data_IF_570131723678
#
_entry.id   IF_570131723678
#
_cell.length_a   1.000
_cell.length_b   1.000
_cell.length_c   1.000
_cell.angle_alpha   90.00
_cell.angle_beta   90.00
_cell.angle_gamma   90.00
#
_symmetry.space_group_name_H-M   'P 1'
#
loop_
_entity.id
_entity.type
_entity.pdbx_description
1 polymer ?
#
# COMPACT_ATOMS: atom_id res chain seq x y z
N UNK A 1 -10.84 -8.20 -0.87
CA UNK A 1 -9.73 -7.80 -0.18
C UNK A 1 -8.38 -8.25 -1.06
N UNK A 2 -7.28 -6.98 -1.34
CA UNK A 2 -6.57 -7.64 -2.37
C UNK A 2 -5.44 -7.24 -2.02
N UNK A 3 -4.33 -8.11 -1.53
CA UNK A 3 -2.95 -7.84 -1.15
C UNK A 3 -1.94 -7.33 -2.33
N UNK A 4 -0.95 -7.34 -2.48
CA UNK A 4 -0.39 -6.50 -3.18
C UNK A 4 1.67 -7.40 -3.09
N UNK A 5 2.02 -7.25 -4.51
CA UNK A 5 3.40 -7.86 -3.93
C UNK A 5 4.57 -7.03 -3.38
N UNK A 6 4.43 -5.97 -3.41
CA UNK A 6 5.80 -4.82 -2.25
C UNK A 6 4.53 -5.07 -1.35
N UNK A 7 3.20 -5.08 -0.83
CA UNK A 7 3.10 -5.43 0.69
C UNK A 7 3.45 -7.06 1.17
N UNK A 8 3.06 -7.82 0.48
CA UNK A 8 3.78 -8.94 0.58
C UNK A 8 5.10 -8.91 0.62
N UNK A 9 6.25 -8.48 -0.09
CA UNK A 9 7.77 -8.38 -0.09
C UNK A 9 7.75 -7.80 1.55
N UNK A 10 7.02 -6.79 1.84
CA UNK A 10 7.23 -6.04 3.40
C UNK A 10 6.66 -7.01 4.55
N UNK A 11 5.76 -7.65 4.42
CA UNK A 11 5.61 -8.66 5.31
C UNK A 11 6.13 -10.03 5.53
N UNK A 12 6.94 -10.36 4.38
CA UNK A 12 7.67 -11.78 3.73
C UNK A 12 9.55 -11.42 4.60
N UNK A 13 9.59 -9.91 4.35
CA UNK A 13 10.78 -9.27 5.45
C UNK A 13 10.39 -9.16 6.79
N UNK A 14 9.43 -9.17 7.05
CA UNK A 14 9.28 -9.17 8.61
C UNK A 14 9.15 -10.81 9.48
N UNK A 15 9.47 -11.72 8.47
CA UNK A 15 9.04 -12.88 8.68
C UNK A 15 10.99 -13.73 8.99
N UNK A 16 11.19 -14.45 10.30
CA UNK A 16 12.37 -14.79 10.85
C UNK A 16 13.00 -15.86 10.10
N UNK A 17 12.54 -16.94 9.48
CA UNK A 17 12.99 -18.01 8.46
C UNK A 17 12.06 -18.29 7.24
N UNK A 18 13.16 -19.05 6.54
CA UNK A 18 13.01 -19.45 5.07
C UNK A 18 11.13 -20.15 5.18
N UNK A 19 10.64 -21.16 5.96
CA UNK A 19 9.63 -22.02 6.46
C UNK A 19 8.65 -20.58 6.32
N UNK A 20 8.76 -19.93 7.22
CA UNK A 20 7.40 -19.03 7.49
C UNK A 20 7.33 -17.86 6.47
N UNK A 21 8.04 -17.77 5.31
CA UNK A 21 8.28 -16.70 4.20
C UNK A 21 6.70 -17.78 3.60
N UNK A 22 6.85 -19.03 2.74
CA UNK A 22 6.22 -19.69 2.16
C UNK A 22 5.20 -19.79 2.75
N UNK A 23 4.77 -20.41 4.21
CA UNK A 23 3.63 -20.31 4.57
C UNK A 23 2.75 -19.04 4.06
N UNK A 24 3.40 -17.83 4.38
CA UNK A 24 2.83 -16.49 4.26
C UNK A 24 2.60 -16.13 2.84
N UNK A 25 3.20 -16.83 1.74
CA UNK A 25 3.31 -16.33 0.44
C UNK A 25 1.67 -16.68 -0.07
N UNK A 26 1.53 -18.27 0.33
CA UNK A 26 0.59 -19.19 0.30
C UNK A 26 -1.09 -18.76 0.78
N UNK A 27 -0.54 -17.82 2.19
CA UNK A 27 -1.43 -17.74 3.32
C UNK A 27 -2.40 -16.55 2.57
N UNK A 28 -1.40 -15.69 1.96
CA UNK A 28 -1.65 -14.40 1.21
C UNK A 28 -2.67 -14.85 0.23
N UNK A 29 -1.80 -15.63 -1.26
CA UNK A 29 -1.75 -15.69 -2.00
C UNK A 29 -3.49 -16.51 -2.22
N UNK A 30 -4.04 -17.76 -1.03
CA UNK A 30 -5.10 -18.40 -0.69
C UNK A 30 -6.42 -17.23 -0.11
N UNK A 31 -5.66 -16.44 -0.03
CA UNK A 31 -6.71 -15.13 1.05
C UNK A 31 -7.19 -14.20 0.30
N UNK A 32 -6.34 -13.54 -0.25
CA UNK A 32 -6.12 -12.51 -1.15
C UNK A 32 -6.17 -12.31 -2.70
N UNK A 33 -7.40 -12.18 -3.50
CA UNK A 33 -6.78 -11.80 -5.14
C UNK A 33 -5.25 -10.77 -5.10
N UNK A 34 -4.81 -11.75 -5.98
CA UNK A 34 -3.47 -10.69 -6.50
C UNK A 34 -3.92 -9.57 -7.50
N UNK A 35 -3.49 -8.26 -8.00
CA UNK A 35 -4.08 -7.74 -8.48
C UNK A 35 -2.72 -6.99 -8.77
N UNK A 36 -2.43 -7.12 -10.48
CA UNK A 36 -1.23 -6.85 -11.26
C UNK A 36 -0.83 -5.32 -10.62
N UNK A 37 0.43 -4.85 -10.97
CA UNK A 37 0.51 -3.59 -10.96
C UNK A 37 0.34 -3.33 -12.46
N UNK A 38 -0.18 -2.18 -12.75
CA UNK A 38 -0.45 -1.19 -14.04
C UNK A 38 0.63 -0.37 -14.34
N UNK A 39 1.27 -0.87 -16.00
CA UNK A 39 2.36 0.03 -16.41
C UNK A 39 2.12 1.61 -16.15
N UNK A 40 0.77 2.01 -15.92
CA UNK A 40 1.00 3.54 -15.37
C UNK A 40 0.91 3.67 -13.76
N UNK A 41 1.41 3.12 -13.16
CA UNK A 41 1.82 2.99 -11.80
C UNK A 41 3.12 3.38 -11.27
N UNK A 42 4.15 3.45 -11.74
CA UNK A 42 5.00 4.34 -11.59
C UNK A 42 4.93 5.93 -11.99
N UNK A 43 4.43 6.09 -13.60
CA UNK A 43 4.25 7.42 -13.13
C UNK A 43 2.81 7.95 -12.58
N UNK A 44 1.94 7.29 -12.31
CA UNK A 44 0.67 8.26 -10.89
C UNK A 44 1.83 8.08 -9.67
N UNK A 45 2.26 7.12 -9.12
CA UNK A 45 2.89 7.75 -8.29
C UNK A 45 3.79 8.53 -7.76
N UNK A 46 4.66 8.78 -8.98
CA UNK A 46 5.23 10.33 -9.11
C UNK A 46 4.79 11.84 -9.22
N UNK A 47 3.24 11.51 -10.11
CA UNK A 47 2.90 12.67 -10.16
C UNK A 47 2.18 12.66 -7.96
N UNK A 48 1.94 11.75 -7.49
CA UNK A 48 1.30 11.89 -6.09
C UNK A 48 2.49 12.58 -5.42
N UNK A 49 3.80 11.68 -5.48
CA UNK A 49 4.53 12.86 -4.81
C UNK A 49 5.06 14.39 -5.13
N UNK A 50 5.11 14.76 -6.44
CA UNK A 50 4.63 16.37 -6.92
C UNK A 50 3.34 16.70 -6.00
N UNK A 51 2.04 16.31 -6.00
CA UNK A 51 1.36 17.05 -4.70
C UNK A 51 1.03 16.62 -3.81
N UNK A 52 1.98 15.81 -3.14
CA UNK A 52 2.58 16.30 -1.35
C UNK A 52 3.48 17.17 -1.14
N UNK A 53 4.65 17.57 -2.25
CA UNK A 53 5.61 18.47 -2.40
C UNK A 53 4.82 19.81 -2.43
N UNK A 54 3.82 19.91 -3.41
CA UNK A 54 3.18 20.98 -3.07
C UNK A 54 2.94 21.51 -1.90
N UNK A 55 2.30 20.46 -1.33
CA UNK A 55 0.96 20.17 0.31
C UNK A 55 2.77 20.42 1.51
N UNK A 56 3.98 20.39 0.98
CA UNK A 56 5.27 20.07 2.10
C UNK A 56 4.95 18.66 2.83
N UNK A 57 3.84 17.92 2.34
CA UNK A 57 3.66 16.27 3.42
C UNK A 57 4.40 15.08 2.92
N UNK A 58 5.66 15.11 1.62
CA UNK A 58 6.24 14.69 1.08
C UNK A 58 7.25 13.85 2.04
N UNK A 59 7.95 14.16 3.02
CA UNK A 59 8.63 13.30 3.84
C UNK A 59 8.17 12.02 4.70
N UNK A 60 6.36 11.94 4.51
CA UNK A 60 5.87 10.83 4.97
C UNK A 60 5.91 9.63 4.43
N UNK A 61 5.28 9.99 3.42
CA UNK A 61 4.97 8.38 2.62
C UNK A 61 5.77 8.17 1.79
N UNK A 62 6.58 6.62 1.96
CA UNK A 62 7.82 6.02 1.04
C UNK A 62 7.54 5.96 -0.56
N UNK A 63 8.41 5.29 -1.06
CA UNK A 63 7.98 4.54 -2.32
C UNK A 63 7.38 3.97 -2.29
N UNK A 64 6.83 3.00 -1.31
CA UNK A 64 5.96 1.36 -1.50
C UNK A 64 4.95 1.88 -1.33
N UNK A 65 4.31 3.02 -0.78
CA UNK A 65 3.14 3.24 -0.09
C UNK A 65 2.58 4.08 -1.39
N UNK A 66 3.11 5.34 -2.12
CA UNK A 66 2.92 6.09 -3.04
C UNK A 66 2.75 4.57 -4.32
N UNK A 67 3.76 3.78 -4.57
CA UNK A 67 3.37 2.83 -5.30
C UNK A 67 2.08 1.83 -5.26
N UNK A 68 1.47 1.93 -4.00
CA UNK A 68 0.47 0.92 -3.17
C UNK A 68 -0.68 1.55 -3.53
N UNK A 69 -0.72 2.91 -3.22
CA UNK A 69 -1.60 3.58 -2.72
C UNK A 69 -1.95 4.19 -4.57
N UNK A 70 -0.91 4.16 -5.75
CA UNK A 70 -1.12 4.46 -7.08
C UNK A 70 -1.91 3.71 -7.49
N UNK A 71 -1.58 1.97 -7.22
CA UNK A 71 -2.14 1.07 -7.99
C UNK A 71 -3.22 0.34 -7.52
N UNK A 72 -3.93 0.99 -6.04
CA UNK A 72 -5.25 0.82 -5.70
C UNK A 72 -6.00 1.57 -5.92
N UNK A 73 -5.85 3.10 -6.60
CA UNK A 73 -6.49 4.45 -7.22
C UNK A 73 -6.60 3.84 -8.94
N UNK A 74 -5.54 3.09 -9.51
CA UNK A 74 -5.92 2.86 -10.72
C UNK A 74 -6.89 1.91 -11.26
N UNK A 75 -6.79 0.86 -10.37
CA UNK A 75 -7.27 -0.57 -9.98
C UNK A 75 -8.61 -0.07 -9.71
N UNK A 76 -9.34 1.21 -8.95
CA UNK A 76 -10.65 1.38 -8.35
C UNK A 76 -10.85 0.74 -7.43
N UNK A 77 -9.61 0.34 -6.41
CA UNK A 77 -9.83 -0.32 -5.09
C UNK A 77 -9.78 0.35 -3.77
N UNK A 78 -10.94 0.62 -3.15
CA UNK A 78 -10.40 1.08 -1.53
C UNK A 78 -9.17 0.19 -0.90
N UNK A 79 -8.18 0.99 -0.83
CA UNK A 79 -7.01 0.99 0.18
C UNK A 79 -7.40 0.75 1.82
N UNK A 80 -6.96 -0.93 2.56
CA UNK A 80 -6.93 -1.04 3.30
C UNK A 80 -5.64 -0.92 4.36
N UNK A 81 -5.46 -0.43 4.89
CA UNK A 81 -4.31 -0.28 5.70
C UNK A 81 -4.02 0.48 7.11
N UNK A 82 -3.05 -0.07 8.13
CA UNK A 82 -2.59 0.69 8.92
C UNK A 82 -1.53 1.66 9.14
N UNK A 83 -1.54 2.34 8.35
CA UNK A 83 -0.41 3.06 8.20
C UNK A 83 -0.96 4.77 7.88
N UNK A 84 -0.71 6.10 8.97
CA UNK A 84 -1.11 6.72 8.54
C UNK A 84 -0.20 7.96 7.10
N UNK A 85 0.48 6.83 6.24
CA UNK A 85 1.02 7.54 5.11
C UNK A 85 0.29 7.28 3.80
N UNK A 86 -0.77 6.68 4.36
CA UNK A 86 -1.96 6.31 3.74
C UNK A 86 -3.29 7.41 3.47
N UNK A 87 -3.55 7.85 4.89
CA UNK A 87 -4.32 8.74 4.81
C UNK A 87 -3.63 10.25 4.18
N UNK A 88 -2.17 10.48 4.63
CA UNK A 88 -1.77 11.37 3.94
C UNK A 88 -1.78 11.60 2.10
N UNK A 89 -1.47 10.68 1.43
CA UNK A 89 -1.67 10.07 0.09
C UNK A 89 -3.38 10.25 -0.20
N UNK A 90 -4.06 9.45 0.51
CA UNK A 90 -5.88 10.40 0.40
C UNK A 90 -6.05 11.33 0.10
N UNK A 91 -5.15 11.99 1.15
CA UNK A 91 -5.80 13.53 1.25
C UNK A 91 -5.64 14.65 -0.12
N UNK A 92 -4.57 14.23 -0.96
CA UNK A 92 -4.00 14.64 -2.10
C UNK A 92 -4.51 13.83 -3.54
N UNK A 93 -4.64 12.88 -3.07
CA UNK A 93 -5.39 11.73 -4.55
C UNK A 93 -7.00 11.33 -4.24
N UNK A 94 -7.56 11.88 -3.23
CA UNK A 94 -9.53 11.73 -3.37
C UNK A 94 -9.25 9.69 -2.99
N UNK A 95 -8.52 8.83 -3.21
CA UNK A 95 -9.09 7.39 -3.23
C UNK A 95 -9.42 7.24 -1.87
N UNK A 96 -10.39 6.21 -2.14
CA UNK A 96 -11.26 5.20 -1.27
C UNK A 96 -9.68 4.46 -0.58
N UNK A 97 -10.04 4.88 1.20
CA UNK A 97 -8.91 4.00 1.91
C UNK A 97 -9.83 4.06 3.12
N UNK A 98 -9.21 2.75 4.16
CA UNK A 98 -10.14 2.46 5.12
C UNK A 98 -8.81 1.79 6.16
N UNK A 99 -9.15 2.46 7.61
CA UNK A 99 -7.85 1.60 8.28
C UNK A 99 -8.26 0.55 8.33
N UNK A 100 -7.46 -0.61 8.76
CA UNK A 100 -8.01 -2.00 9.44
C UNK A 100 -8.52 -2.22 10.74
N UNK A 101 -8.06 -1.19 11.62
CA UNK A 101 -8.18 -1.31 13.31
C UNK A 101 -8.45 0.53 13.35
N UNK A 102 -9.10 0.65 14.36
CA UNK A 102 -9.10 2.33 14.77
C UNK A 102 -7.48 2.00 15.10
N UNK A 103 -7.15 3.84 14.78
CA UNK A 103 -5.98 4.34 15.09
C UNK A 103 -5.19 4.34 16.41
N UNK A 104 -4.46 3.89 16.67
CA UNK A 104 -3.84 4.10 17.62
C UNK A 104 -4.11 2.55 18.65
N UNK A 105 -4.99 1.55 18.16
CA UNK A 105 -5.49 0.26 19.18
C UNK A 105 -4.03 -0.58 18.31
N UNK A 106 -3.31 -0.70 17.68
CA UNK A 106 -2.17 -1.96 17.56
C UNK A 106 -1.09 -1.10 17.64
N UNK A 107 -0.40 -1.88 18.40
CA UNK A 107 0.86 -1.49 19.04
C UNK A 107 2.19 -2.17 17.71
#
# INVERSE_FOLDING_TARGET
MAVREITELELVRATGGRDERAVLERYLHDAFGWTPVPDRALTRARQVQDLLVATSWHQGPGTVDLMTAATAELCGLTLLHYDADFETIAKVTGQPHQWTAPRGSVD
#
